data_IF_279875684808
#
_entry.id   IF_279875684808
#
_cell.length_a   1.000
_cell.length_b   1.000
_cell.length_c   1.000
_cell.angle_alpha   90.00
_cell.angle_beta   90.00
_cell.angle_gamma   90.00
#
_symmetry.space_group_name_H-M   'P 1'
#
loop_
_entity.id
_entity.type
_entity.pdbx_description
1 polymer ?
#
# COMPACT_ATOMS: atom_id res chain seq x y z
N UNK A 1 3.47 -57.38 3.95
CA UNK A 1 5.18 -57.85 3.41
C UNK A 1 5.87 -58.75 4.78
N UNK A 2 6.27 -59.79 4.60
CA UNK A 2 6.89 -60.33 6.00
C UNK A 2 8.29 -59.51 6.03
N UNK A 3 8.30 -58.71 6.86
CA UNK A 3 9.69 -58.01 7.32
C UNK A 3 10.48 -58.65 7.27
N UNK A 4 10.49 -59.74 8.05
CA UNK A 4 11.63 -60.91 8.59
C UNK A 4 12.32 -61.52 7.31
N UNK A 5 11.58 -61.39 6.29
CA UNK A 5 12.38 -61.67 5.05
C UNK A 5 13.20 -60.98 4.42
N UNK A 6 13.10 -59.68 4.68
CA UNK A 6 14.21 -58.60 3.81
C UNK A 6 15.70 -58.84 4.02
N UNK A 7 16.43 -59.04 2.88
CA UNK A 7 17.77 -58.70 3.41
C UNK A 7 17.98 -57.40 3.49
N UNK A 8 19.44 -57.36 4.35
CA UNK A 8 19.99 -56.14 5.00
C UNK A 8 20.06 -55.07 3.98
N UNK A 9 20.17 -55.36 2.78
CA UNK A 9 19.89 -53.95 1.56
C UNK A 9 18.88 -53.73 1.66
N UNK A 10 17.64 -54.45 1.04
CA UNK A 10 16.35 -54.54 0.85
C UNK A 10 15.90 -53.70 2.35
N UNK A 11 16.09 -53.52 3.74
CA UNK A 11 15.87 -53.08 4.88
C UNK A 11 15.83 -51.56 4.78
N UNK A 12 17.31 -51.36 4.15
CA UNK A 12 18.31 -50.24 4.30
C UNK A 12 17.48 -49.10 2.93
N UNK A 13 17.11 -49.76 1.92
CA UNK A 13 16.64 -48.96 1.07
C UNK A 13 14.85 -48.99 1.48
N UNK A 14 14.61 -49.75 2.00
CA UNK A 14 13.16 -49.12 2.56
C UNK A 14 12.81 -48.16 3.64
N UNK A 15 14.01 -48.13 4.50
CA UNK A 15 14.05 -46.79 5.68
C UNK A 15 14.44 -45.15 4.47
N UNK A 16 15.73 -45.67 4.10
CA UNK A 16 15.70 -44.36 3.46
C UNK A 16 14.26 -44.17 2.33
N UNK A 17 13.96 -44.86 1.55
CA UNK A 17 12.41 -44.06 1.08
C UNK A 17 11.31 -43.99 2.38
N UNK A 18 10.94 -45.01 3.40
CA UNK A 18 10.02 -44.07 4.68
C UNK A 18 10.73 -43.04 4.89
N UNK A 19 12.41 -42.62 5.21
CA UNK A 19 12.16 -41.26 5.53
C UNK A 19 11.96 -40.10 4.87
N UNK A 20 12.26 -39.90 3.41
CA UNK A 20 12.20 -39.47 2.60
C UNK A 20 10.40 -39.42 2.45
N UNK A 21 9.74 -40.03 2.41
CA UNK A 21 8.13 -40.55 2.15
C UNK A 21 7.60 -39.73 3.79
N UNK A 22 8.53 -39.96 4.68
CA UNK A 22 8.07 -38.58 6.13
C UNK A 22 8.30 -37.13 5.90
N UNK A 23 9.62 -37.00 5.60
CA UNK A 23 10.03 -35.82 4.91
C UNK A 23 9.08 -34.84 3.75
N UNK A 24 8.47 -35.57 2.96
CA UNK A 24 7.39 -34.91 2.33
C UNK A 24 6.19 -35.02 3.00
N UNK A 25 5.46 -35.64 3.51
CA UNK A 25 4.64 -35.24 4.59
C UNK A 25 4.87 -34.23 5.60
N UNK A 26 6.19 -33.79 6.05
CA UNK A 26 5.99 -32.54 6.84
C UNK A 26 6.33 -31.40 6.22
N UNK A 27 6.61 -31.26 5.04
CA UNK A 27 6.87 -30.32 3.92
C UNK A 27 5.42 -29.79 3.51
N UNK A 28 4.80 -30.63 3.29
CA UNK A 28 3.23 -30.35 2.27
C UNK A 28 2.38 -30.44 4.21
N UNK A 29 2.39 -30.74 5.52
CA UNK A 29 1.70 -29.99 6.62
C UNK A 29 2.31 -28.95 6.53
N UNK A 30 3.42 -28.59 6.74
CA UNK A 30 3.99 -26.69 6.79
C UNK A 30 3.31 -26.09 5.65
N UNK A 31 3.00 -26.74 4.40
CA UNK A 31 2.12 -25.80 3.25
C UNK A 31 0.85 -25.56 3.49
N UNK A 32 0.39 -26.71 4.30
CA UNK A 32 -1.36 -26.37 4.59
C UNK A 32 -1.31 -25.17 5.69
N UNK A 33 -0.36 -25.65 6.45
CA UNK A 33 -0.46 -24.82 7.83
C UNK A 33 -0.39 -23.26 7.45
N UNK A 34 0.73 -22.87 6.19
CA UNK A 34 0.99 -21.64 5.96
C UNK A 34 -0.38 -21.27 5.14
N UNK A 35 -0.88 -21.91 4.57
CA UNK A 35 -1.67 -21.35 3.89
C UNK A 35 -3.08 -21.22 4.61
N UNK A 36 -3.23 -22.20 5.67
CA UNK A 36 -4.55 -21.86 6.12
C UNK A 36 -4.35 -20.43 7.25
N UNK A 37 -2.96 -19.89 7.58
CA UNK A 37 -2.77 -18.93 8.42
C UNK A 37 -2.91 -17.83 7.49
N UNK A 38 -2.42 -18.03 6.07
CA UNK A 38 -2.72 -16.61 5.30
C UNK A 38 -4.42 -16.13 4.84
N UNK A 39 -4.91 -17.21 4.88
CA UNK A 39 -6.30 -17.63 4.45
C UNK A 39 -6.84 -16.64 5.37
N UNK A 40 -6.34 -17.09 6.92
CA UNK A 40 -7.23 -16.73 8.41
C UNK A 40 -6.86 -15.07 8.20
N UNK A 41 -5.75 -14.57 7.72
CA UNK A 41 -5.09 -13.16 7.80
C UNK A 41 -6.02 -12.56 6.86
N UNK A 42 -5.99 -12.96 5.37
CA UNK A 42 -6.64 -12.96 4.64
C UNK A 42 -8.33 -12.01 4.69
N UNK A 43 -8.98 -13.28 5.53
CA UNK A 43 -10.34 -13.42 5.57
C UNK A 43 -10.62 -12.19 6.77
N UNK A 44 -9.59 -12.34 7.86
CA UNK A 44 -9.82 -11.22 9.21
C UNK A 44 -9.43 -9.81 8.40
N UNK A 45 -8.49 -9.28 8.04
CA UNK A 45 -7.84 -8.00 7.58
C UNK A 45 -7.71 -7.78 6.49
N UNK A 46 -8.06 -8.91 4.86
CA UNK A 46 -7.58 -8.31 3.80
C UNK A 46 -8.97 -7.20 3.08
N UNK A 47 -9.55 -6.65 4.32
CA UNK A 47 -11.00 -5.92 4.12
C UNK A 47 -10.17 -4.29 4.52
N UNK A 48 -9.24 -4.58 5.08
CA UNK A 48 -8.37 -3.17 5.96
C UNK A 48 -7.34 -3.35 4.84
N UNK A 49 -6.92 -1.97 3.93
CA UNK A 49 -6.03 -1.43 3.58
C UNK A 49 -5.00 -0.71 4.94
N UNK A 50 -3.66 -1.31 4.64
CA UNK A 50 -2.77 -0.87 6.22
C UNK A 50 -2.31 0.79 5.47
N UNK A 51 -2.65 1.35 4.55
CA UNK A 51 -1.99 2.17 4.52
C UNK A 51 -3.27 3.28 4.29
N UNK A 52 -4.41 2.70 4.66
CA UNK A 52 -5.25 4.09 4.47
C UNK A 52 -5.35 4.26 6.19
N UNK A 53 -5.25 5.59 6.95
CA UNK A 53 -5.00 5.65 8.06
C UNK A 53 -6.67 5.56 8.80
N UNK A 54 -7.48 5.67 8.18
CA UNK A 54 -8.97 5.30 8.07
C UNK A 54 -9.13 4.11 8.22
N UNK A 55 -8.96 2.81 7.91
CA UNK A 55 -9.18 1.41 7.98
C UNK A 55 -8.77 0.94 9.46
N UNK A 56 -7.07 1.20 9.30
CA UNK A 56 -6.02 0.96 10.47
C UNK A 56 -6.73 1.12 11.72
N UNK A 57 -7.30 2.44 11.92
CA UNK A 57 -7.84 3.32 12.97
C UNK A 57 -9.46 2.58 13.46
N UNK A 58 -10.16 2.07 12.36
CA UNK A 58 -11.33 1.49 12.50
C UNK A 58 -11.04 -0.22 12.93
N UNK A 59 -10.02 -0.83 12.66
CA UNK A 59 -9.42 -2.02 12.83
C UNK A 59 -9.42 -1.77 14.62
N UNK A 60 -8.44 -1.25 14.97
CA UNK A 60 -7.79 -1.16 16.31
C UNK A 60 -9.04 -1.12 17.11
N UNK A 61 -10.24 0.01 16.77
CA UNK A 61 -11.24 0.02 17.31
C UNK A 61 -12.73 -1.10 17.54
N UNK A 62 -12.25 -1.87 16.41
CA UNK A 62 -12.84 -3.38 16.76
C UNK A 62 -12.02 -3.95 17.67
N UNK A 63 -11.17 -4.39 17.37
CA UNK A 63 -10.51 -5.02 18.75
C UNK A 63 -10.13 -4.87 19.97
N UNK A 64 -10.86 -3.24 20.47
CA UNK A 64 -11.14 -3.28 21.94
C UNK A 64 -12.35 -4.07 22.68
N UNK A 65 -12.16 -4.86 23.78
CA UNK A 65 -13.28 -5.48 24.05
C UNK A 65 -14.39 -4.73 24.99
N UNK A 66 -15.31 -5.35 24.56
CA UNK A 66 -17.14 -4.68 24.66
C UNK A 66 -17.02 -3.92 25.98
N UNK A 67 -16.33 -4.12 27.13
CA UNK A 67 -16.50 -3.93 28.41
C UNK A 67 -15.53 -2.44 28.58
N UNK A 68 -14.52 -2.86 27.96
CA UNK A 68 -13.56 -1.11 27.73
C UNK A 68 -13.77 -0.17 26.72
N UNK A 69 -14.58 -0.65 25.89
CA UNK A 69 -15.57 0.09 24.76
C UNK A 69 -16.67 1.42 25.83
N UNK A 70 -16.88 0.70 26.51
CA UNK A 70 -18.25 1.55 27.30
C UNK A 70 -17.49 2.85 28.32
N UNK A 71 -16.41 2.15 28.86
CA UNK A 71 -15.73 3.48 29.73
C UNK A 71 -14.84 4.47 29.03
N UNK A 72 -14.36 4.08 27.84
CA UNK A 72 -13.39 5.22 26.90
C UNK A 72 -14.62 6.06 26.08
N UNK A 73 -15.73 5.69 25.98
CA UNK A 73 -16.98 6.59 25.36
C UNK A 73 -17.59 7.43 25.74
N UNK A 74 -16.99 8.18 27.24
CA UNK A 74 -17.55 9.18 28.19
C UNK A 74 -16.74 10.30 27.96
N UNK A 75 -16.02 10.20 27.41
CA UNK A 75 -14.89 11.82 27.42
C UNK A 75 -14.24 12.35 26.31
N UNK A 76 -14.55 11.88 25.27
CA UNK A 76 -14.11 12.46 24.25
C UNK A 76 -15.33 12.54 22.79
N UNK A 77 -15.04 13.62 21.89
CA UNK A 77 -15.62 13.46 20.67
C UNK A 77 -15.43 11.94 19.67
N UNK A 78 -15.86 11.98 19.45
CA UNK A 78 -15.41 10.33 18.59
C UNK A 78 -13.94 10.30 17.61
N UNK A 79 -13.28 10.06 17.73
CA UNK A 79 -11.69 10.41 17.75
C UNK A 79 -11.92 10.16 15.81
N UNK A 80 -12.32 9.09 15.37
CA UNK A 80 -13.06 8.88 14.12
C UNK A 80 -13.42 10.12 12.91
N UNK A 81 -14.77 10.47 14.25
CA UNK A 81 -15.37 12.08 13.27
C UNK A 81 -14.56 12.68 12.99
N UNK A 82 -13.69 13.20 14.14
CA UNK A 82 -12.29 14.48 13.98
C UNK A 82 -11.89 13.97 12.97
N UNK A 83 -10.93 12.96 12.82
CA UNK A 83 -9.99 12.02 11.70
C UNK A 83 -10.70 12.71 10.45
N UNK A 84 -11.50 12.16 10.49
CA UNK A 84 -12.62 12.49 9.09
C UNK A 84 -13.04 13.97 8.70
N UNK A 85 -13.21 14.74 9.28
CA UNK A 85 -13.00 16.08 9.07
C UNK A 85 -11.74 16.82 8.42
N UNK A 86 -10.91 16.37 9.70
CA UNK A 86 -9.43 17.20 8.88
C UNK A 86 -8.99 16.72 7.67
N UNK A 87 -9.08 15.23 7.53
CA UNK A 87 -8.88 14.46 6.37
C UNK A 87 -9.21 15.04 5.14
N UNK A 88 -11.09 15.04 4.86
CA UNK A 88 -11.71 16.58 4.26
C UNK A 88 -10.75 17.75 4.14
N UNK A 89 -11.14 18.23 5.51
CA UNK A 89 -9.54 19.73 5.13
C UNK A 89 -8.93 19.55 4.46
N UNK A 90 -7.75 18.76 4.45
CA UNK A 90 -6.32 18.47 4.11
C UNK A 90 -6.89 18.31 2.72
N UNK A 91 -7.80 17.35 1.86
CA UNK A 91 -7.97 17.03 0.82
C UNK A 91 -8.40 18.55 0.26
N UNK A 92 -9.33 19.04 0.44
CA UNK A 92 -9.78 20.40 -0.06
C UNK A 92 -8.94 21.33 -0.03
N UNK A 93 -8.02 21.77 0.83
CA UNK A 93 -6.48 22.08 0.47
C UNK A 93 -5.96 22.12 -0.33
N UNK A 94 -5.50 20.78 -0.21
CA UNK A 94 -4.46 20.50 -1.21
C UNK A 94 -5.12 20.76 -2.92
N UNK A 95 -6.60 20.43 -3.22
CA UNK A 95 -6.66 20.50 -3.90
C UNK A 95 -6.88 22.27 -4.41
N UNK A 96 -7.42 22.78 -3.49
CA UNK A 96 -7.01 24.43 -3.74
C UNK A 96 -5.51 25.05 -4.07
N UNK A 97 -4.60 24.52 -3.19
CA UNK A 97 -3.33 24.43 -3.54
C UNK A 97 -2.94 24.15 -4.78
N UNK A 98 -3.37 23.29 -5.15
CA UNK A 98 -2.75 22.69 -7.23
C UNK A 98 -3.71 23.35 -7.98
N UNK A 99 -4.70 23.39 -7.69
CA UNK A 99 -5.30 25.09 -8.41
C UNK A 99 -4.81 26.03 -8.60
N UNK A 100 -4.26 26.76 -7.80
CA UNK A 100 -3.14 28.33 -7.50
C UNK A 100 -2.39 28.08 -8.43
N UNK A 101 -1.51 26.66 -8.21
CA UNK A 101 0.01 26.43 -8.40
C UNK A 101 -0.35 26.46 -10.14
N UNK A 102 -1.03 26.36 -10.32
CA UNK A 102 -1.50 25.41 -11.92
C UNK A 102 -1.58 27.21 -12.82
N UNK A 103 -2.97 27.76 -11.79
CA UNK A 103 -2.82 29.16 -13.00
C UNK A 103 -1.82 30.45 -12.64
N UNK A 104 -0.92 30.26 -11.82
CA UNK A 104 0.26 30.75 -11.27
C UNK A 104 1.16 30.02 -12.31
N UNK A 105 1.17 28.82 -12.76
CA UNK A 105 2.32 28.43 -13.99
C UNK A 105 1.94 28.94 -15.27
N UNK A 106 0.32 28.80 -15.38
CA UNK A 106 -0.10 29.45 -16.77
C UNK A 106 0.39 30.99 -16.90
N UNK A 107 -0.02 32.11 -15.98
CA UNK A 107 0.31 32.90 -15.97
C UNK A 107 1.93 33.37 -16.23
N UNK A 108 2.84 32.51 -15.64
CA UNK A 108 4.42 32.75 -15.75
C UNK A 108 4.56 32.10 -17.44
N UNK A 109 3.98 31.25 -17.35
CA UNK A 109 4.27 30.67 -19.09
C UNK A 109 3.42 31.91 -20.20
N UNK A 110 2.49 32.43 -20.04
CA UNK A 110 2.14 33.78 -21.01
C UNK A 110 3.42 34.75 -21.06
N UNK A 111 3.48 35.34 -19.65
CA UNK A 111 4.79 36.63 -19.72
C UNK A 111 5.85 35.92 -20.11
N UNK A 112 6.57 34.95 -20.23
CA UNK A 112 7.75 33.97 -21.01
C UNK A 112 7.35 34.44 -22.64
N UNK A 113 6.06 33.75 -22.76
CA UNK A 113 5.92 33.52 -24.25
C UNK A 113 5.72 35.20 -24.98
N UNK A 114 5.22 35.92 -24.07
CA UNK A 114 5.09 37.55 -24.45
C UNK A 114 6.66 38.01 -24.70
N UNK A 115 7.32 37.78 -23.39
CA UNK A 115 8.85 38.40 -23.53
C UNK A 115 9.87 37.62 -24.88
N UNK A 116 9.51 36.20 -25.20
CA UNK A 116 10.46 35.92 -26.13
C UNK A 116 9.60 36.22 -27.58
N UNK A 117 8.65 36.61 -27.56
CA UNK A 117 8.22 37.58 -28.88
C UNK A 117 8.31 38.59 -29.38
N UNK A 118 8.03 39.09 -27.73
CA UNK A 118 8.90 41.22 -27.88
C UNK A 118 10.67 40.57 -28.09
N UNK A 119 10.99 40.11 -28.05
CA UNK A 119 12.46 39.79 -28.00
C UNK A 119 13.08 39.51 -29.64
N UNK A 120 12.13 38.14 -30.11
CA UNK A 120 12.30 37.86 -31.29
C UNK A 120 12.30 39.14 -32.23
N UNK A 121 10.78 39.65 -32.45
CA UNK A 121 10.60 40.72 -33.57
C UNK A 121 11.61 41.94 -33.02
N UNK A 122 12.48 42.29 -31.81
CA UNK A 122 13.40 43.39 -31.54
C UNK A 122 14.26 42.93 -32.34
N UNK A 123 14.89 41.94 -32.43
CA UNK A 123 15.95 41.16 -33.28
C UNK A 123 15.92 41.29 -34.69
N UNK A 124 14.74 40.66 -35.07
CA UNK A 124 14.65 40.71 -36.57
C UNK A 124 14.14 42.37 -37.36
N UNK A 125 13.75 43.25 -36.73
CA UNK A 125 13.79 44.41 -37.13
C UNK A 125 15.28 45.05 -36.81
N UNK A 126 16.20 44.83 -35.91
CA UNK A 126 17.74 45.49 -35.65
C UNK A 126 18.32 44.34 -36.73
N UNK A 127 18.31 43.37 -37.39
CA UNK A 127 18.89 42.80 -38.21
C UNK A 127 18.56 42.97 -39.77
N UNK A 128 16.93 43.64 -39.43
CA UNK A 128 16.87 44.34 -41.11
C UNK A 128 16.76 45.53 -41.50
N UNK A 129 17.65 46.17 -39.85
CA UNK A 129 18.02 48.01 -39.99
C UNK A 129 19.50 48.04 -40.66
N UNK A 130 20.33 46.75 -40.02
CA UNK A 130 21.80 46.52 -40.24
C UNK A 130 22.09 45.70 -41.65
N UNK A 131 21.14 45.54 -42.06
CA UNK A 131 20.94 44.79 -44.05
C UNK A 131 20.97 46.09 -44.88
N UNK A 132 20.66 47.25 -44.64
CA UNK A 132 20.46 48.23 -45.50
C UNK A 132 22.28 49.34 -45.20
#
# INVERSE_FOLDING_TARGET
>A
MNMETLSKAELLMLFSVLEGELEARDLVIEALRAQQRESFIQKRYGKYNVSDPFLALQRDYETIPKDRREEERAACPNPLSVLKLVMSHCKTMQEKMLSQLAAAESRHRKVRGHFSHVSTCTLHRSVRLLSF
#
